data_IF_903863268645
#
_entry.id   IF_903863268645
#
_cell.length_a   1.000
_cell.length_b   1.000
_cell.length_c   1.000
_cell.angle_alpha   90.00
_cell.angle_beta   90.00
_cell.angle_gamma   90.00
#
_symmetry.space_group_name_H-M   'P 1'
#
loop_
_entity.id
_entity.type
_entity.pdbx_description
1 polymer ?
#
# COMPACT_ATOMS: atom_id res chain seq x y z
N UNK A 1 -10.01 -0.80 12.68
CA UNK A 1 -10.38 -2.29 13.50
C UNK A 1 -9.43 -3.76 12.26
N UNK A 2 -9.12 -4.32 12.69
CA UNK A 2 -7.83 -6.13 12.12
C UNK A 2 -8.54 -5.76 10.45
N UNK A 3 -9.10 -5.80 10.20
CA UNK A 3 -9.26 -5.73 8.67
C UNK A 3 -8.94 -4.94 8.11
N UNK A 4 -9.06 -3.73 8.54
CA UNK A 4 -8.62 -2.30 7.84
C UNK A 4 -7.31 -2.13 7.56
N UNK A 5 -6.58 -2.47 8.79
CA UNK A 5 -4.95 -2.73 8.98
C UNK A 5 -4.82 -3.66 7.49
N UNK A 6 -5.72 -4.85 7.79
CA UNK A 6 -4.96 -6.10 6.31
C UNK A 6 -5.23 -5.59 5.34
N UNK A 7 -6.34 -4.66 4.56
CA UNK A 7 -6.54 -3.66 3.74
C UNK A 7 -5.61 -2.45 2.94
N UNK A 8 -4.57 -2.14 4.44
CA UNK A 8 -3.42 -1.43 4.04
C UNK A 8 -2.45 -1.73 3.39
N UNK A 9 -2.03 -2.93 3.17
CA UNK A 9 -1.19 -3.51 2.60
C UNK A 9 -1.04 -3.56 1.77
N UNK A 10 -0.05 -3.63 0.53
CA UNK A 10 0.80 -3.65 -0.42
C UNK A 10 1.59 -4.55 -1.13
N UNK A 11 1.59 -5.07 -2.01
CA UNK A 11 3.05 -5.63 -2.79
C UNK A 11 4.18 -5.16 -2.50
N UNK A 12 4.62 -6.24 -1.07
CA UNK A 12 6.51 -5.59 -1.09
C UNK A 12 6.24 -5.70 0.24
N UNK A 13 5.50 -5.62 0.96
CA UNK A 13 5.38 -5.13 2.00
C UNK A 13 6.08 -6.72 3.05
N UNK A 14 6.63 -6.83 4.06
CA UNK A 14 6.93 -7.76 4.43
C UNK A 14 6.04 -7.91 6.31
N UNK A 15 5.29 -9.44 6.14
CA UNK A 15 5.00 -9.43 7.36
C UNK A 15 5.22 -10.82 7.43
N UNK A 16 4.83 -11.28 8.80
CA UNK A 16 4.58 -12.51 9.48
C UNK A 16 3.28 -12.17 10.31
N UNK A 17 2.55 -13.48 10.12
CA UNK A 17 0.81 -13.87 9.48
C UNK A 17 0.99 -14.88 11.10
N UNK A 18 -0.36 -14.75 11.89
CA UNK A 18 -0.53 -15.91 12.88
C UNK A 18 -1.94 -16.24 12.52
N UNK A 19 -2.23 -17.56 12.85
CA UNK A 19 -3.67 -17.90 12.27
C UNK A 19 -3.81 -19.36 12.26
N UNK A 20 -4.89 -19.90 11.55
CA UNK A 20 -5.47 -21.20 11.40
C UNK A 20 -5.31 -21.68 10.12
N UNK A 21 -5.28 -22.35 9.44
CA UNK A 21 -5.07 -22.81 8.20
C UNK A 21 -6.17 -23.86 7.85
N UNK A 22 -7.07 -23.71 6.82
CA UNK A 22 -8.33 -24.29 6.58
C UNK A 22 -8.63 -24.51 5.04
N UNK A 23 -8.94 -25.47 4.69
CA UNK A 23 -9.06 -25.47 3.39
C UNK A 23 -10.51 -24.84 3.26
N UNK A 24 -11.00 -24.24 2.21
CA UNK A 24 -12.25 -23.45 1.80
C UNK A 24 -12.57 -23.84 0.49
N UNK A 25 -13.44 -23.67 -0.29
CA UNK A 25 -13.77 -24.09 -1.76
C UNK A 25 -12.72 -22.99 -3.21
N UNK A 26 -12.35 -21.91 -2.51
CA UNK A 26 -11.04 -21.29 -3.29
C UNK A 26 -10.06 -21.66 -2.85
N UNK A 27 -9.35 -22.77 -1.89
CA UNK A 27 -8.18 -23.49 -1.53
C UNK A 27 -7.85 -23.62 -0.09
N UNK A 28 -6.74 -23.30 0.03
CA UNK A 28 -6.24 -23.27 1.28
C UNK A 28 -5.81 -22.27 1.69
N UNK A 29 -6.79 -21.63 3.05
CA UNK A 29 -6.30 -20.29 3.50
C UNK A 29 -5.90 -20.07 4.71
N UNK A 30 -5.28 -18.87 5.47
CA UNK A 30 -5.13 -19.08 6.46
C UNK A 30 -6.02 -17.83 7.09
N UNK A 31 -6.89 -17.93 8.26
CA UNK A 31 -7.77 -17.28 9.00
C UNK A 31 -6.73 -16.44 9.86
N UNK A 32 -6.33 -14.89 9.61
CA UNK A 32 -5.50 -14.14 10.30
C UNK A 32 -6.06 -14.19 11.62
N UNK A 33 -5.58 -14.40 12.81
CA UNK A 33 -5.72 -13.47 14.30
C UNK A 33 -4.96 -12.96 14.84
N UNK A 34 -3.67 -12.32 14.51
CA UNK A 34 -2.63 -11.63 14.69
C UNK A 34 -1.30 -11.53 13.64
N UNK A 35 -0.74 -10.52 13.29
CA UNK A 35 -0.15 -9.83 11.92
C UNK A 35 1.09 -9.01 12.63
N UNK A 36 2.44 -9.38 12.23
CA UNK A 36 3.35 -8.24 12.83
C UNK A 36 3.65 -8.00 11.00
N UNK A 37 3.69 -6.34 11.04
CA UNK A 37 4.38 -5.81 9.99
C UNK A 37 5.89 -5.54 10.09
N UNK A 38 6.72 -6.49 9.46
CA UNK A 38 8.22 -5.84 9.95
C UNK A 38 8.62 -4.68 8.93
N UNK A 39 7.82 -5.00 7.57
CA UNK A 39 8.59 -3.84 6.43
C UNK A 39 7.38 -3.39 5.61
N UNK A 40 7.61 -1.87 5.59
CA UNK A 40 6.39 -1.37 4.44
C UNK A 40 7.10 -1.09 3.03
N UNK A 41 6.38 -1.30 1.69
CA UNK A 41 7.02 -0.96 0.43
C UNK A 41 6.62 0.52 0.71
N UNK A 42 7.56 1.40 -0.70
CA UNK A 42 6.99 2.60 -0.63
C UNK A 42 5.79 2.75 -1.60
N UNK A 43 5.13 3.49 -1.56
CA UNK A 43 3.86 4.25 -2.46
C UNK A 43 3.94 4.95 -3.44
N UNK A 44 4.47 4.30 -4.29
CA UNK A 44 4.41 5.53 -5.59
C UNK A 44 4.11 5.53 -6.07
N UNK A 45 3.13 6.77 -6.25
CA UNK A 45 2.06 7.34 -7.29
C UNK A 45 3.10 8.40 -8.24
N UNK A 46 2.83 7.90 -9.55
CA UNK A 46 3.36 8.60 -10.46
C UNK A 46 2.38 9.37 -11.35
N UNK A 47 2.84 10.84 -11.65
CA UNK A 47 1.93 11.75 -12.24
C UNK A 47 2.80 12.39 -12.88
N UNK A 48 1.93 13.44 -13.81
CA UNK A 48 2.31 14.39 -15.00
C UNK A 48 3.22 15.65 -14.52
N UNK A 49 4.58 15.61 -14.85
CA UNK A 49 5.75 16.65 -14.51
C UNK A 49 5.08 18.11 -14.42
N UNK A 50 5.88 19.09 -13.85
CA UNK A 50 5.98 20.44 -14.35
C UNK A 50 6.64 20.85 -15.44
N UNK A 51 5.70 21.32 -15.85
CA UNK A 51 6.62 21.99 -17.09
C UNK A 51 7.43 22.58 -17.05
N UNK A 52 8.72 22.65 -17.31
CA UNK A 52 10.10 23.38 -16.90
C UNK A 52 10.74 24.28 -17.99
N UNK A 53 9.42 25.23 -18.93
CA UNK A 53 9.48 26.54 -19.09
C UNK A 53 8.53 27.29 -18.11
N UNK A 54 7.43 26.86 -17.77
CA UNK A 54 6.10 27.98 -17.46
C UNK A 54 5.63 27.58 -15.76
N UNK A 55 6.72 26.30 -15.52
CA UNK A 55 6.09 25.90 -14.29
C UNK A 55 4.77 25.17 -14.23
N UNK A 56 3.77 25.22 -14.77
CA UNK A 56 2.18 24.26 -14.72
C UNK A 56 2.57 23.07 -14.96
N UNK A 57 1.73 22.48 -13.93
CA UNK A 57 1.32 20.76 -14.28
C UNK A 57 0.98 20.40 -15.86
N UNK A 58 2.23 19.22 -16.12
CA UNK A 58 1.26 18.92 -17.66
C UNK A 58 0.26 18.08 -17.74
N UNK A 59 -0.53 18.08 -19.06
CA UNK A 59 -1.57 17.61 -19.45
C UNK A 59 -0.89 15.70 -20.16
N UNK A 60 -1.21 14.34 -19.50
CA UNK A 60 -1.21 13.52 -19.86
C UNK A 60 -1.26 13.27 -21.71
N UNK A 61 -1.17 12.52 -22.60
CA UNK A 61 -1.28 12.67 -23.96
C UNK A 61 -2.09 11.46 -23.80
N UNK A 62 -1.87 10.55 -22.96
CA UNK A 62 -2.55 8.94 -23.04
C UNK A 62 -1.03 8.22 -22.40
N UNK A 63 -1.93 6.59 -22.53
CA UNK A 63 -0.21 5.85 -22.14
C UNK A 63 0.84 5.80 -23.52
N UNK A 64 1.98 5.68 -23.33
CA UNK A 64 2.64 5.05 -24.19
C UNK A 64 3.38 7.05 -24.83
N UNK A 65 2.35 7.73 -24.65
CA UNK A 65 2.24 9.49 -25.53
C UNK A 65 3.06 10.59 -24.45
N UNK A 66 3.49 10.16 -23.77
CA UNK A 66 4.17 11.67 -22.39
C UNK A 66 3.08 12.53 -22.23
N UNK A 67 3.80 13.82 -22.22
CA UNK A 67 3.11 14.90 -21.40
C UNK A 67 3.05 16.30 -22.42
N UNK A 68 2.06 16.83 -22.34
CA UNK A 68 1.63 18.36 -23.28
C UNK A 68 1.69 19.55 -21.71
N UNK A 69 2.47 20.61 -22.06
CA UNK A 69 2.27 21.62 -21.23
C UNK A 69 0.60 22.34 -22.40
N UNK A 70 0.03 22.61 -21.74
CA UNK A 70 -2.04 23.77 -21.55
C UNK A 70 -0.77 25.16 -22.03
N UNK A 71 0.14 25.70 -21.28
CA UNK A 71 0.50 26.88 -21.77
C UNK A 71 1.48 27.29 -22.77
N UNK A 72 2.52 26.39 -22.53
CA UNK A 72 3.97 26.29 -24.16
C UNK A 72 3.64 25.63 -25.22
N UNK A 73 3.19 24.75 -24.89
CA UNK A 73 2.77 23.58 -25.86
C UNK A 73 4.24 22.64 -25.72
N UNK A 74 5.29 22.58 -24.97
CA UNK A 74 5.90 21.63 -24.77
C UNK A 74 5.54 20.40 -24.87
N UNK A 75 6.06 19.64 -25.49
CA UNK A 75 6.27 17.95 -25.34
C UNK A 75 7.21 17.87 -24.24
N UNK A 76 6.74 16.09 -23.78
CA UNK A 76 8.02 15.33 -22.94
C UNK A 76 7.33 14.32 -22.88
N UNK A 77 8.49 13.83 -23.10
CA UNK A 77 8.31 11.69 -23.29
C UNK A 77 7.59 11.34 -22.20
N UNK A 78 7.37 9.90 -21.61
CA UNK A 78 6.84 9.07 -20.80
C UNK A 78 7.48 9.42 -19.24
N UNK A 79 9.04 8.72 -19.77
CA UNK A 79 10.02 8.95 -19.14
C UNK A 79 10.02 10.30 -17.88
N UNK A 80 9.40 11.40 -18.60
CA UNK A 80 9.58 12.69 -17.38
C UNK A 80 8.48 12.65 -16.41
N UNK A 81 7.63 11.67 -16.50
CA UNK A 81 6.46 11.40 -15.41
C UNK A 81 7.21 11.48 -13.88
N UNK A 82 7.03 12.37 -12.82
CA UNK A 82 7.06 12.80 -11.44
C UNK A 82 7.05 11.39 -11.39
N UNK A 83 8.08 10.89 -10.04
CA UNK A 83 7.29 9.78 -9.07
C UNK A 83 7.53 10.64 -7.93
N UNK A 84 6.39 10.10 -7.11
CA UNK A 84 6.16 10.74 -5.56
C UNK A 84 5.82 9.35 -4.82
N UNK A 85 6.82 9.55 -3.70
CA UNK A 85 6.45 8.48 -2.85
C UNK A 85 5.46 9.27 -1.75
N UNK A 86 4.09 8.42 -1.48
CA UNK A 86 3.07 8.94 -0.60
C UNK A 86 3.02 8.26 0.88
N UNK A 87 2.93 8.61 1.53
CA UNK A 87 2.92 8.60 3.30
C UNK A 87 2.32 7.28 3.46
N UNK A 88 2.66 6.21 4.28
CA UNK A 88 1.53 4.88 4.55
C UNK A 88 0.80 5.36 5.31
N UNK A 89 -0.40 4.96 5.66
CA UNK A 89 -0.84 4.93 7.35
C UNK A 89 -0.89 4.12 8.16
N UNK A 90 -0.37 2.98 7.41
CA UNK A 90 0.15 1.59 8.11
C UNK A 90 1.23 1.73 8.57
N UNK A 91 1.66 1.59 10.03
CA UNK A 91 2.44 1.27 10.87
C UNK A 91 3.49 0.16 11.13
N UNK A 92 4.41 -0.44 11.33
CA UNK A 92 5.18 -1.47 11.79
C UNK A 92 4.69 -1.56 12.90
N UNK A 93 4.97 -3.31 13.63
CA UNK A 93 4.52 -3.64 14.46
C UNK A 93 3.54 -4.50 14.65
N UNK A 94 3.27 -4.83 15.44
CA UNK A 94 0.95 -5.83 15.43
C UNK A 94 0.39 -5.43 15.60
N UNK A 95 -0.77 -5.76 15.13
CA UNK A 95 -1.44 -5.73 15.33
C UNK A 95 -2.64 -7.49 15.19
N UNK A 96 -3.67 -7.18 16.09
CA UNK A 96 -4.08 -8.80 16.51
C UNK A 96 -5.83 -8.28 16.22
N UNK A 97 -6.96 -9.11 16.33
CA UNK A 97 -8.39 -8.95 16.18
C UNK A 97 -8.75 -8.44 17.63
N UNK A 98 -9.68 -7.67 17.66
CA UNK A 98 -10.63 -7.29 18.88
C UNK A 98 -11.02 -8.43 19.83
N UNK A 99 -11.08 -7.84 20.92
CA UNK A 99 -11.61 -8.90 22.07
C UNK A 99 -12.79 -10.04 21.80
N UNK A 100 -13.18 -9.28 21.30
CA UNK A 100 -14.82 -10.26 20.72
C UNK A 100 -14.09 -11.07 19.57
N UNK A 101 -13.30 -11.10 19.03
CA UNK A 101 -12.72 -12.47 17.31
C UNK A 101 -11.74 -12.67 18.26
N UNK A 102 -11.16 -12.61 19.45
CA UNK A 102 -9.59 -13.64 19.90
C UNK A 102 -10.22 -14.83 19.84
N UNK A 103 -9.34 -16.15 19.56
CA UNK A 103 -9.68 -17.65 19.75
C UNK A 103 -9.27 -17.55 21.04
N UNK A 104 -9.70 -18.88 21.82
CA UNK A 104 -9.11 -19.11 23.25
C UNK A 104 -7.68 -19.44 23.28
N UNK A 105 -7.22 -20.16 21.92
CA UNK A 105 -5.60 -20.32 22.17
C UNK A 105 -4.49 -19.22 22.00
N UNK A 106 -5.35 -17.86 21.59
CA UNK A 106 -4.38 -16.58 21.15
C UNK A 106 -3.74 -15.95 22.30
N UNK A 107 -2.45 -15.94 22.67
CA UNK A 107 -1.59 -15.28 23.39
C UNK A 107 -1.49 -13.34 22.58
N UNK A 108 -2.64 -12.62 23.76
CA UNK A 108 -3.06 -11.23 23.24
C UNK A 108 -1.68 -10.47 23.75
N UNK A 109 -1.14 -9.64 22.73
CA UNK A 109 -0.39 -8.49 22.87
C UNK A 109 -0.14 -8.07 24.31
N UNK A 110 -1.35 -7.45 25.01
CA UNK A 110 -1.25 -6.91 26.06
C UNK A 110 -0.55 -8.02 27.05
N UNK A 111 -0.64 -9.20 26.92
CA UNK A 111 0.13 -10.58 28.12
C UNK A 111 1.88 -10.49 27.49
N UNK A 112 2.29 -9.55 27.06
CA UNK A 112 4.19 -9.41 26.71
C UNK A 112 4.40 -8.09 27.61
N UNK A 113 4.31 -8.06 29.26
CA UNK A 113 5.35 -7.54 30.35
C UNK A 113 6.23 -8.94 30.71
#
# INVERSE_FOLDING_TARGET
GFRDIVMRLIPGDEVTVYGAVKLKPQGLTLNLEKIWVRKLASKILSRPPLCPICGKRMKSLGSGKGFKCRKCGKRLGEDAAEKVELPRELKLGFYEVPPSARRHLVKPLDLSL
#
